data_IF_218070124579
#
_entry.id   IF_218070124579
#
_cell.length_a   1.000
_cell.length_b   1.000
_cell.length_c   1.000
_cell.angle_alpha   90.00
_cell.angle_beta   90.00
_cell.angle_gamma   90.00
#
_symmetry.space_group_name_H-M   'P 1'
#
loop_
_entity.id
_entity.type
_entity.pdbx_description
1 polymer ?
#
# COMPACT_ATOMS: atom_id res chain seq x y z
N UNK A 1 -6.24 -12.34 11.59
CA UNK A 1 -5.71 -11.49 11.15
C UNK A 1 -6.64 -9.76 11.78
N UNK A 2 -7.49 -10.00 12.58
CA UNK A 2 -8.15 -8.58 12.95
C UNK A 2 -7.15 -8.01 14.24
N UNK A 3 -6.12 -8.68 14.45
CA UNK A 3 -4.99 -8.24 15.51
C UNK A 3 -4.03 -7.63 15.32
N UNK A 4 -3.22 -7.98 13.74
CA UNK A 4 -1.78 -7.38 13.42
C UNK A 4 -2.10 -5.53 13.20
N UNK A 5 -3.59 -5.06 13.32
CA UNK A 5 -3.93 -3.75 13.37
C UNK A 5 -3.53 -3.51 14.98
N UNK A 6 -1.66 -2.93 14.89
CA UNK A 6 -1.68 -1.91 15.79
C UNK A 6 -1.85 -2.78 17.48
N UNK A 7 -0.97 -3.85 18.05
CA UNK A 7 -0.60 -3.59 19.63
C UNK A 7 -0.83 -2.68 20.00
N UNK A 8 -0.14 -1.31 19.34
CA UNK A 8 0.11 -0.20 20.41
C UNK A 8 -0.92 0.84 19.80
N UNK A 9 -2.01 0.31 18.96
CA UNK A 9 -3.01 1.64 18.53
C UNK A 9 -3.70 2.20 20.13
N UNK A 10 -3.95 3.08 20.40
CA UNK A 10 -5.19 3.35 20.79
C UNK A 10 -6.65 2.80 20.54
N UNK A 11 -6.80 2.12 18.92
CA UNK A 11 -7.88 2.19 18.56
C UNK A 11 -8.32 0.50 19.34
N UNK A 12 -7.22 -0.28 19.52
CA UNK A 12 -7.31 -1.71 20.05
C UNK A 12 -7.95 -1.78 21.69
N UNK A 13 -7.14 -0.75 22.60
CA UNK A 13 -7.61 -0.56 23.46
C UNK A 13 -8.83 -0.07 23.71
N UNK A 14 -9.41 0.97 22.88
CA UNK A 14 -10.66 1.68 23.27
C UNK A 14 -11.53 0.74 22.78
N UNK A 15 -11.99 0.06 21.92
CA UNK A 15 -12.88 -1.23 21.88
C UNK A 15 -12.84 -2.45 22.43
N UNK A 16 -11.54 -2.59 23.22
CA UNK A 16 -11.38 -3.75 24.38
C UNK A 16 -12.15 -3.54 25.41
N UNK A 17 -11.72 -1.93 25.99
CA UNK A 17 -12.88 -1.32 27.31
C UNK A 17 -14.11 -1.22 26.63
N UNK A 18 -14.50 -1.24 25.74
CA UNK A 18 -16.24 -1.37 25.59
C UNK A 18 -17.06 -2.56 25.52
N UNK A 19 -16.34 -3.87 25.03
CA UNK A 19 -16.36 -4.90 24.83
C UNK A 19 -16.50 -5.56 26.16
N UNK A 20 -14.87 -5.17 27.51
CA UNK A 20 -15.03 -5.80 28.43
C UNK A 20 -15.82 -5.50 29.43
N UNK A 21 -16.91 -4.08 29.08
CA UNK A 21 -17.88 -3.72 29.90
C UNK A 21 -18.93 -4.16 29.44
N UNK A 22 -20.07 -4.23 27.62
CA UNK A 22 -20.57 -4.83 27.38
C UNK A 22 -20.81 -6.53 27.85
N UNK A 23 -19.75 -6.99 27.75
CA UNK A 23 -19.42 -8.52 27.56
C UNK A 23 -19.70 -9.14 28.78
N UNK A 24 -18.39 -9.01 29.81
CA UNK A 24 -18.31 -8.84 30.93
C UNK A 24 -18.10 -8.15 32.52
N UNK A 25 -19.25 -7.06 32.13
CA UNK A 25 -19.73 -5.88 32.72
C UNK A 25 -18.03 -5.38 33.69
N UNK A 26 -17.46 -5.63 33.09
CA UNK A 26 -15.66 -4.98 33.59
C UNK A 26 -15.23 -4.18 33.33
N UNK A 27 -15.12 -2.69 34.41
CA UNK A 27 -14.48 -1.39 33.79
C UNK A 27 -12.97 -1.54 33.37
N UNK A 28 -12.10 -1.58 32.64
CA UNK A 28 -10.74 -2.05 32.39
C UNK A 28 -10.09 -0.63 32.01
N UNK A 29 -8.75 -0.34 32.77
CA UNK A 29 -7.93 0.91 32.18
C UNK A 29 -7.64 1.03 31.19
N UNK A 30 -6.23 1.90 30.77
CA UNK A 30 -6.16 1.79 28.99
C UNK A 30 -4.89 0.80 29.14
N UNK A 31 -4.10 0.46 30.31
CA UNK A 31 -3.19 -0.23 30.56
C UNK A 31 -3.89 -1.49 30.71
N UNK A 32 -4.40 -2.08 31.15
CA UNK A 32 -4.99 -3.19 30.95
C UNK A 32 -5.80 -3.74 29.83
N UNK A 33 -6.70 -3.25 29.24
CA UNK A 33 -6.98 -3.00 28.19
C UNK A 33 -5.96 -3.49 26.56
N UNK A 34 -4.75 -2.39 27.37
CA UNK A 34 -3.82 -2.74 26.47
C UNK A 34 -2.85 -4.40 26.12
N UNK A 35 -3.36 -4.77 27.42
CA UNK A 35 -2.47 -5.86 27.98
C UNK A 35 -3.33 -7.00 27.70
N UNK A 36 -4.49 -7.12 27.60
CA UNK A 36 -5.39 -8.27 27.30
C UNK A 36 -4.49 -8.90 26.33
N UNK A 37 -4.87 -10.53 26.53
CA UNK A 37 -4.07 -11.58 25.95
C UNK A 37 -5.25 -11.69 24.31
N UNK A 38 -4.83 -12.11 23.10
CA UNK A 38 -4.80 -12.30 21.83
C UNK A 38 -6.00 -13.52 21.91
N UNK A 39 -6.32 -14.24 23.19
CA UNK A 39 -7.25 -15.04 23.16
C UNK A 39 -8.68 -14.30 23.99
N UNK A 40 -8.15 -13.45 25.25
CA UNK A 40 -9.22 -12.63 25.59
C UNK A 40 -9.70 -11.36 24.33
N UNK A 41 -8.94 -11.16 23.72
CA UNK A 41 -9.53 -9.75 22.62
C UNK A 41 -10.19 -11.02 21.30
N UNK A 42 -9.93 -11.92 21.31
CA UNK A 42 -10.89 -12.95 20.51
C UNK A 42 -12.47 -12.76 20.85
N UNK A 43 -11.96 -13.67 22.46
CA UNK A 43 -13.74 -13.72 23.01
C UNK A 43 -14.28 -12.71 22.80
N UNK A 44 -14.13 -11.55 23.34
CA UNK A 44 -14.71 -10.29 23.52
C UNK A 44 -15.71 -10.01 22.30
N UNK A 45 -14.80 -10.34 21.16
CA UNK A 45 -14.96 -9.75 19.84
C UNK A 45 -15.83 -10.82 19.28
N UNK A 46 -15.67 -12.00 19.93
CA UNK A 46 -16.47 -12.88 19.10
C UNK A 46 -17.93 -13.20 20.29
N UNK A 47 -18.12 -12.65 21.48
CA UNK A 47 -19.49 -12.50 21.73
C UNK A 47 -20.01 -10.94 21.60
N UNK A 48 -19.40 -10.23 21.14
CA UNK A 48 -20.42 -8.74 20.91
C UNK A 48 -19.83 -8.77 19.15
N UNK A 49 -20.02 -9.43 17.91
CA UNK A 49 -19.52 -8.96 16.73
C UNK A 49 -19.95 -7.85 16.00
N UNK A 50 -21.56 -7.26 16.83
CA UNK A 50 -22.48 -6.36 16.25
C UNK A 50 -21.55 -4.51 17.05
N UNK A 51 -21.83 -4.81 17.96
CA UNK A 51 -20.83 -3.54 18.51
C UNK A 51 -19.14 -3.64 17.73
N UNK A 52 -18.70 -4.78 17.53
CA UNK A 52 -17.72 -4.26 16.78
C UNK A 52 -17.67 -3.55 15.68
N UNK A 53 -18.93 -4.31 15.05
CA UNK A 53 -18.81 -3.45 13.30
C UNK A 53 -19.51 -1.98 13.41
N UNK A 54 -20.45 -1.95 14.70
CA UNK A 54 -21.03 -0.28 14.45
C UNK A 54 -19.76 0.33 15.25
N UNK A 55 -18.65 0.22 16.19
CA UNK A 55 -17.50 0.99 16.01
C UNK A 55 -17.02 1.02 14.83
N UNK A 56 -16.52 0.38 14.20
CA UNK A 56 -16.13 0.31 12.68
C UNK A 56 -16.70 1.26 11.96
N UNK A 57 -18.13 1.12 11.69
CA UNK A 57 -18.87 2.23 11.07
C UNK A 57 -18.41 3.67 11.57
N UNK A 58 -18.68 3.58 12.94
CA UNK A 58 -18.99 5.11 13.42
C UNK A 58 -16.80 5.34 13.38
N UNK A 59 -15.99 4.77 13.20
CA UNK A 59 -14.41 5.16 12.87
C UNK A 59 -14.64 5.94 11.75
N UNK A 60 -15.38 4.95 11.08
CA UNK A 60 -14.88 5.47 9.67
C UNK A 60 -15.63 6.61 9.51
N UNK A 61 -16.66 6.71 9.98
CA UNK A 61 -17.66 7.88 9.81
C UNK A 61 -16.93 9.03 10.09
N UNK A 62 -16.25 8.87 11.33
CA UNK A 62 -15.32 10.43 11.95
C UNK A 62 -14.02 10.47 10.89
N UNK A 63 -13.68 9.54 10.61
CA UNK A 63 -12.31 9.55 9.81
C UNK A 63 -12.85 10.34 8.10
N UNK A 64 -14.04 10.09 7.86
CA UNK A 64 -14.49 10.48 6.66
C UNK A 64 -14.61 11.93 6.63
N UNK A 65 -15.26 12.20 7.48
CA UNK A 65 -15.56 13.96 8.29
C UNK A 65 -13.91 14.87 8.35
N UNK A 66 -12.69 13.80 8.50
CA UNK A 66 -11.31 14.86 8.33
C UNK A 66 -10.94 14.98 6.92
N UNK A 67 -11.37 14.68 5.68
CA UNK A 67 -11.44 14.25 4.67
C UNK A 67 -11.34 15.64 3.93
N UNK A 68 -12.27 16.74 4.52
CA UNK A 68 -12.47 18.07 3.50
C UNK A 68 -11.71 19.17 4.70
N UNK A 69 -11.12 18.62 5.37
CA UNK A 69 -9.97 19.77 6.32
C UNK A 69 -9.02 20.34 5.42
N UNK A 70 -8.69 21.40 5.43
CA UNK A 70 -7.23 22.25 4.96
C UNK A 70 -6.40 21.26 5.33
N UNK A 71 -5.47 20.35 6.35
CA UNK A 71 -4.74 19.66 6.82
C UNK A 71 -5.53 17.82 6.01
N UNK A 72 -6.13 17.85 5.43
CA UNK A 72 -6.94 16.61 5.53
C UNK A 72 -6.07 15.95 4.38
N UNK A 73 -6.19 14.61 4.24
CA UNK A 73 -5.12 14.16 3.29
C UNK A 73 -5.40 14.06 1.98
N UNK A 74 -6.08 15.00 0.85
CA UNK A 74 -6.05 15.15 0.19
C UNK A 74 -5.42 16.46 -0.35
N UNK A 75 -4.22 16.94 0.58
CA UNK A 75 -4.25 18.53 0.69
C UNK A 75 -5.12 19.48 0.35
N UNK A 76 -5.14 20.38 -0.71
CA UNK A 76 -5.91 21.24 -1.51
C UNK A 76 -6.84 21.11 -2.09
N UNK A 77 -7.22 19.58 -2.35
CA UNK A 77 -7.99 18.93 -3.08
C UNK A 77 -9.10 18.48 -2.22
N UNK A 78 -10.24 19.32 -2.60
CA UNK A 78 -11.75 18.93 -1.96
C UNK A 78 -12.53 18.13 -2.76
N UNK A 79 -13.08 16.51 -2.15
CA UNK A 79 -13.49 15.53 -2.17
C UNK A 79 -15.06 16.04 -2.43
N UNK A 80 -15.22 15.86 -3.73
CA UNK A 80 -16.51 16.20 -3.99
C UNK A 80 -17.69 15.41 -4.50
N UNK A 81 -17.12 13.55 -4.23
CA UNK A 81 -17.64 12.52 -4.24
C UNK A 81 -17.43 11.18 -4.03
N UNK A 82 -18.16 10.61 -3.59
CA UNK A 82 -17.32 9.07 -2.69
C UNK A 82 -18.38 8.52 -3.16
N UNK A 83 -17.81 6.96 -3.07
CA UNK A 83 -18.62 6.16 -3.46
C UNK A 83 -17.47 4.98 -2.03
N UNK A 84 -18.56 4.08 -1.72
CA UNK A 84 -17.81 3.13 -0.91
C UNK A 84 -18.75 2.02 -0.58
N UNK A 85 -18.04 0.62 -0.35
CA UNK A 85 -19.04 -0.66 0.28
C UNK A 85 -18.43 -1.09 1.01
N UNK A 86 -18.57 -1.91 2.23
CA UNK A 86 -18.35 -2.77 3.24
C UNK A 86 -18.32 -4.31 3.34
N UNK A 87 -16.76 -4.88 2.51
CA UNK A 87 -16.75 -6.53 2.52
C UNK A 87 -16.37 -6.92 3.76
N UNK A 88 -17.22 -8.28 4.06
CA UNK A 88 -16.10 -8.37 4.94
C UNK A 88 -15.89 -9.75 4.31
N UNK A 89 -14.00 -10.05 4.02
CA UNK A 89 -13.97 -11.05 3.31
C UNK A 89 -13.53 -12.36 4.71
N UNK A 90 -13.01 -13.33 4.55
CA UNK A 90 -13.67 -14.62 5.11
C UNK A 90 -12.71 -14.46 6.15
N UNK A 91 -12.19 -13.51 6.91
CA UNK A 91 -11.72 -13.24 8.29
C UNK A 91 -12.36 -12.56 9.00
N UNK A 92 -13.52 -12.10 8.76
CA UNK A 92 -15.11 -11.36 9.87
C UNK A 92 -14.79 -10.21 10.09
N UNK A 93 -13.47 -9.34 9.66
CA UNK A 93 -13.27 -7.98 9.59
C UNK A 93 -13.43 -7.17 8.29
N UNK A 94 -14.53 -6.33 8.50
CA UNK A 94 -14.75 -5.29 7.29
C UNK A 94 -14.04 -4.54 7.16
N UNK A 95 -13.83 -4.37 5.43
CA UNK A 95 -12.77 -3.96 4.88
C UNK A 95 -13.33 -2.45 3.92
N UNK A 96 -13.38 -1.54 3.95
CA UNK A 96 -13.43 -0.69 3.20
C UNK A 96 -13.28 -0.63 1.80
N UNK A 97 -13.88 -0.81 0.34
CA UNK A 97 -13.49 -0.30 -0.85
C UNK A 97 -14.10 1.08 -0.90
N UNK A 98 -13.45 1.81 -1.34
CA UNK A 98 -14.06 3.40 -1.81
C UNK A 98 -12.89 3.73 -2.94
N UNK A 99 -13.92 4.30 -3.48
CA UNK A 99 -13.64 5.19 -4.62
C UNK A 99 -13.73 6.74 -4.18
N UNK A 100 -12.92 8.04 -4.55
CA UNK A 100 -12.86 9.08 -4.08
C UNK A 100 -12.79 10.17 -4.93
N UNK A 101 -13.52 10.92 -5.78
CA UNK A 101 -13.78 12.17 -6.46
C UNK A 101 -13.11 13.18 -6.02
N UNK A 102 -11.71 13.87 -6.62
CA UNK A 102 -11.07 15.13 -5.72
C UNK A 102 -11.24 16.03 -6.88
N UNK A 103 -11.43 17.32 -6.78
CA UNK A 103 -11.93 18.77 -7.51
C UNK A 103 -10.63 19.23 -7.89
N UNK A 104 -10.16 19.16 -9.48
CA UNK A 104 -9.25 19.23 -10.25
C UNK A 104 -8.39 18.90 -9.89
N UNK A 105 -8.54 17.54 -10.12
CA UNK A 105 -7.82 16.29 -10.26
C UNK A 105 -7.24 16.19 -11.55
N UNK A 106 -5.95 15.79 -11.97
CA UNK A 106 -5.65 15.82 -13.63
C UNK A 106 -5.85 14.69 -14.17
N UNK A 107 -6.80 14.71 -15.09
CA UNK A 107 -6.92 13.45 -15.81
C UNK A 107 -5.53 13.09 -17.25
N UNK A 108 -5.21 11.76 -16.71
CA UNK A 108 -4.39 11.09 -17.78
C UNK A 108 -4.72 11.13 -19.29
N UNK A 109 -4.00 11.73 -20.02
CA UNK A 109 -4.62 11.46 -21.59
C UNK A 109 -2.89 10.69 -22.72
N UNK A 110 -3.31 9.59 -23.36
CA UNK A 110 -2.17 8.86 -23.53
C UNK A 110 -1.58 10.03 -24.69
N UNK A 111 -1.64 10.60 -25.22
CA UNK A 111 -1.62 11.52 -25.77
C UNK A 111 -1.00 12.80 -25.93
N UNK A 112 -1.25 13.22 -23.75
CA UNK A 112 -0.36 14.84 -23.44
C UNK A 112 0.90 13.80 -23.14
N UNK A 113 1.96 14.11 -23.00
CA UNK A 113 2.92 13.88 -21.87
C UNK A 113 3.24 14.71 -20.96
N UNK A 114 2.41 16.21 -21.22
CA UNK A 114 2.67 16.57 -20.13
C UNK A 114 1.45 16.20 -18.91
N UNK A 115 0.10 15.61 -19.68
CA UNK A 115 -0.82 14.82 -18.95
C UNK A 115 -0.13 14.16 -17.47
N UNK A 116 0.77 13.37 -18.56
CA UNK A 116 1.56 12.19 -17.49
C UNK A 116 2.60 12.42 -16.63
N UNK A 117 2.93 13.33 -16.64
CA UNK A 117 3.60 14.84 -15.42
C UNK A 117 2.35 15.23 -14.42
N UNK A 118 1.37 15.77 -14.87
CA UNK A 118 0.51 16.84 -14.03
C UNK A 118 -0.14 15.17 -12.91
N UNK A 119 -0.51 14.25 -13.98
CA UNK A 119 -0.56 13.19 -12.97
C UNK A 119 0.25 12.30 -12.02
N UNK A 120 1.43 12.17 -12.57
CA UNK A 120 2.64 11.95 -12.10
C UNK A 120 2.91 12.32 -10.35
N UNK A 121 2.99 13.60 -10.51
CA UNK A 121 2.64 14.71 -9.37
C UNK A 121 2.30 14.70 -9.02
N UNK A 122 0.89 15.08 -9.09
CA UNK A 122 -0.23 14.33 -7.96
C UNK A 122 -0.35 13.28 -7.22
N UNK A 123 -0.20 12.14 -7.48
CA UNK A 123 0.08 10.82 -6.86
C UNK A 123 0.81 10.87 -5.79
N UNK A 124 2.30 11.83 -6.23
CA UNK A 124 3.32 12.03 -5.29
C UNK A 124 2.73 12.92 -4.62
N UNK A 125 2.14 13.68 -4.35
CA UNK A 125 1.40 14.96 -3.32
C UNK A 125 0.71 14.10 -2.35
N UNK A 126 -0.10 12.95 -2.91
CA UNK A 126 -1.01 12.75 -1.86
C UNK A 126 -0.85 11.10 -1.46
N UNK A 127 0.25 10.42 -2.34
CA UNK A 127 0.62 8.83 -1.75
C UNK A 127 2.47 8.58 -2.33
N UNK A 128 2.92 9.83 -1.21
CA UNK A 128 4.45 9.63 -1.11
C UNK A 128 4.63 9.92 0.35
N UNK A 129 5.50 8.88 1.17
CA UNK A 129 6.26 9.49 2.42
C UNK A 129 8.08 9.02 2.31
N UNK A 130 8.38 9.87 2.83
CA UNK A 130 9.87 9.80 3.51
C UNK A 130 10.36 9.33 4.62
N UNK A 131 10.90 7.85 4.52
CA UNK A 131 11.50 7.12 5.39
C UNK A 131 12.82 7.90 6.35
N UNK A 132 13.07 9.16 6.10
CA UNK A 132 13.59 9.35 7.17
C UNK A 132 12.99 10.71 7.80
N UNK A 133 11.53 10.53 7.88
CA UNK A 133 10.13 11.35 8.27
C UNK A 133 9.70 10.43 8.94
N UNK A 134 9.59 9.21 8.74
CA UNK A 134 8.49 8.23 9.68
C UNK A 134 9.07 7.77 11.09
N UNK A 135 8.19 7.63 11.54
CA UNK A 135 8.56 6.71 12.95
C UNK A 135 8.67 5.49 12.79
N UNK A 136 9.51 5.00 13.79
CA UNK A 136 9.94 3.49 13.58
C UNK A 136 8.90 2.19 13.32
N UNK A 137 7.89 2.61 13.93
CA UNK A 137 6.84 1.84 13.68
C UNK A 137 6.28 2.18 12.56
N UNK A 138 6.09 3.20 11.96
CA UNK A 138 4.98 3.06 10.62
C UNK A 138 6.27 2.67 9.36
N UNK A 139 7.26 2.74 10.05
CA UNK A 139 8.21 1.71 8.98
C UNK A 139 8.56 0.52 8.59
N UNK A 140 8.22 -0.06 9.78
CA UNK A 140 7.78 -1.43 9.70
C UNK A 140 6.31 -2.09 8.92
N UNK A 141 5.73 -0.91 9.21
CA UNK A 141 4.42 -1.11 8.59
C UNK A 141 4.57 -1.09 6.76
N UNK A 142 5.62 -0.05 6.34
CA UNK A 142 6.35 -0.46 4.90
C UNK A 142 6.47 -1.29 4.35
N UNK A 143 7.47 -2.07 5.75
CA UNK A 143 8.21 -3.34 5.16
C UNK A 143 7.78 -4.75 5.10
N UNK A 144 8.07 -5.30 3.84
CA UNK A 144 6.99 -6.58 4.33
C UNK A 144 7.87 -7.54 4.73
N UNK A 145 7.00 -7.92 5.58
CA UNK A 145 7.53 -9.54 6.25
C UNK A 145 7.26 -10.50 5.92
N UNK A 146 7.93 -11.74 5.81
CA UNK A 146 7.20 -13.14 5.29
C UNK A 146 6.56 -13.52 6.52
N UNK A 147 5.28 -13.63 6.09
CA UNK A 147 4.48 -14.88 7.20
C UNK A 147 4.33 -15.95 5.87
N UNK A 148 3.64 -16.37 7.00
CA UNK A 148 2.72 -17.88 6.76
C UNK A 148 1.86 -18.17 5.56
N UNK A 149 1.28 -16.75 5.17
CA UNK A 149 0.42 -16.60 4.20
C UNK A 149 1.09 -16.41 2.94
N UNK A 150 2.29 -15.36 3.46
CA UNK A 150 3.16 -15.50 1.63
C UNK A 150 4.12 -16.76 1.37
N UNK A 151 3.58 -18.00 2.01
CA UNK A 151 4.08 -18.78 1.19
C UNK A 151 2.72 -19.86 0.39
N UNK A 152 2.46 -19.89 -0.85
CA UNK A 152 1.46 -21.09 -1.44
C UNK A 152 1.85 -22.08 -1.93
N UNK A 153 1.47 -23.21 -1.13
CA UNK A 153 2.13 -24.42 -1.73
C UNK A 153 3.25 -24.83 -1.14
N UNK A 154 4.27 -25.51 -1.84
CA UNK A 154 5.59 -25.74 -1.60
C UNK A 154 6.22 -25.04 -2.69
N UNK A 155 6.07 -23.88 -2.75
CA UNK A 155 6.78 -22.97 -3.32
C UNK A 155 7.45 -21.77 -2.66
N UNK A 156 8.83 -22.04 -3.21
CA UNK A 156 10.02 -21.35 -2.21
C UNK A 156 9.67 -19.69 -2.49
N UNK A 157 9.11 -19.36 -3.44
CA UNK A 157 8.52 -18.33 -3.62
C UNK A 157 7.88 -17.02 -3.19
N UNK A 158 7.73 -15.70 -3.19
CA UNK A 158 6.40 -14.95 -2.10
C UNK A 158 5.80 -14.92 -3.27
N UNK A 159 4.39 -15.41 -2.28
CA UNK A 159 2.97 -14.96 -3.23
C UNK A 159 2.48 -14.15 -3.79
N UNK A 160 3.02 -12.69 -2.66
CA UNK A 160 3.29 -11.60 -3.69
C UNK A 160 4.12 -11.20 -4.37
N UNK A 161 4.89 -11.82 -4.68
CA UNK A 161 6.38 -12.00 -5.37
C UNK A 161 6.96 -10.40 -5.50
N UNK A 162 7.24 -10.21 -4.01
CA UNK A 162 7.78 -9.50 -3.08
C UNK A 162 8.97 -10.07 -2.99
N UNK A 163 10.60 -9.36 -3.37
CA UNK A 163 10.74 -7.70 -3.66
C UNK A 163 10.23 -7.56 -4.96
N UNK A 164 9.18 -6.16 -5.35
CA UNK A 164 8.45 -6.01 -6.12
C UNK A 164 9.97 -5.15 -7.09
N UNK A 165 10.14 -5.32 -8.25
CA UNK A 165 11.08 -4.16 -9.26
C UNK A 165 11.01 -2.76 -8.84
N UNK A 166 12.10 -2.38 -7.67
CA UNK A 166 12.18 -0.68 -7.90
C UNK A 166 11.91 0.09 -8.92
N UNK A 167 11.11 1.09 -8.36
CA UNK A 167 10.76 2.03 -9.54
C UNK A 167 11.41 3.58 -9.03
N UNK A 168 12.71 4.37 -9.70
CA UNK A 168 13.01 5.56 -9.34
C UNK A 168 11.97 6.51 -8.94
N UNK A 169 10.79 6.34 -9.97
CA UNK A 169 10.24 7.46 -9.64
C UNK A 169 8.90 6.82 -10.15
N UNK A 170 7.56 7.46 -9.55
CA UNK A 170 6.21 7.32 -10.28
C UNK A 170 5.82 7.16 -11.39
N UNK A 171 5.86 6.23 -12.36
CA UNK A 171 5.52 6.44 -13.47
C UNK A 171 4.21 5.65 -13.67
N UNK A 172 3.63 6.09 -15.13
CA UNK A 172 2.31 5.40 -15.85
C UNK A 172 3.06 4.42 -16.39
N UNK A 173 2.74 2.61 -16.46
CA UNK A 173 3.82 2.10 -17.50
C UNK A 173 2.06 1.60 -18.73
N UNK A 174 2.60 1.92 -19.88
CA UNK A 174 2.61 2.00 -21.22
C UNK A 174 2.37 0.17 -21.37
N UNK A 175 1.50 -0.12 -22.18
CA UNK A 175 1.73 -1.72 -23.01
C UNK A 175 2.48 -1.53 -23.76
N UNK A 176 3.40 -2.68 -24.34
CA UNK A 176 4.67 -2.56 -25.05
C UNK A 176 3.32 -2.58 -26.95
N UNK A 177 3.82 -1.61 -27.38
CA UNK A 177 3.22 -1.78 -28.82
C UNK A 177 2.89 -2.93 -30.00
N UNK A 178 2.21 -2.70 -30.32
CA UNK A 178 1.55 -4.05 -30.79
C UNK A 178 2.83 -4.22 -32.15
N UNK A 179 3.15 -3.74 -32.60
CA UNK A 179 4.39 -4.00 -33.52
C UNK A 179 5.85 -4.38 -32.62
N UNK A 180 5.80 -4.64 -31.99
CA UNK A 180 7.14 -5.27 -30.69
C UNK A 180 7.58 -6.09 -31.24
N UNK A 181 8.68 -6.34 -31.30
CA UNK A 181 9.38 -7.55 -31.75
C UNK A 181 9.28 -8.99 -30.65
N UNK A 182 8.48 -10.12 -31.46
CA UNK A 182 8.10 -11.09 -30.24
C UNK A 182 9.30 -11.67 -29.51
N UNK A 183 10.53 -12.05 -30.73
CA UNK A 183 11.82 -12.20 -30.03
C UNK A 183 12.16 -11.44 -29.00
N UNK A 184 12.15 -10.11 -29.14
CA UNK A 184 12.67 -9.10 -27.79
C UNK A 184 11.55 -9.24 -26.95
N UNK A 185 10.17 -9.32 -27.41
CA UNK A 185 9.19 -9.85 -25.89
C UNK A 185 9.59 -11.21 -25.49
N UNK A 186 10.04 -12.13 -25.92
CA UNK A 186 10.34 -13.72 -25.35
C UNK A 186 11.89 -13.21 -25.08
N UNK A 187 12.71 -13.01 -24.82
CA UNK A 187 13.85 -11.92 -24.31
C UNK A 187 13.64 -11.48 -23.06
N UNK A 188 12.74 -10.30 -22.65
CA UNK A 188 12.48 -9.75 -21.64
C UNK A 188 11.74 -10.80 -20.69
N UNK A 189 11.18 -12.05 -21.22
CA UNK A 189 10.42 -12.59 -20.59
C UNK A 189 11.17 -13.83 -19.75
N UNK A 190 12.13 -14.17 -20.50
CA UNK A 190 13.54 -14.72 -20.35
C UNK A 190 14.46 -14.43 -19.39
N UNK A 191 14.30 -12.86 -19.00
CA UNK A 191 15.27 -12.41 -18.09
C UNK A 191 14.35 -12.21 -16.86
N UNK A 192 12.81 -11.47 -16.93
CA UNK A 192 12.12 -11.34 -16.00
C UNK A 192 11.89 -13.14 -15.27
N UNK A 193 12.01 -14.37 -16.21
CA UNK A 193 12.16 -15.39 -15.11
C UNK A 193 13.11 -15.96 -14.41
N UNK A 194 14.09 -14.95 -14.90
CA UNK A 194 15.72 -15.87 -13.83
C UNK A 194 15.68 -15.00 -12.78
N UNK A 195 15.06 -13.64 -13.12
CA UNK A 195 15.02 -12.51 -11.38
C UNK A 195 14.07 -12.93 -10.40
N UNK A 196 12.65 -13.64 -11.12
CA UNK A 196 12.25 -14.41 -10.27
C UNK A 196 12.23 -15.47 -9.32
N UNK A 197 13.25 -16.33 -10.45
CA UNK A 197 13.45 -17.52 -10.33
C UNK A 197 15.09 -17.09 -8.72
N UNK A 198 15.25 -15.99 -8.70
CA UNK A 198 16.40 -15.78 -7.68
C UNK A 198 17.73 -16.54 -7.93
N UNK A 199 17.53 -16.49 -9.31
CA UNK A 199 19.02 -16.80 -9.66
C UNK A 199 20.31 -15.63 -10.36
N UNK A 200 19.54 -14.60 -10.23
CA UNK A 200 19.75 -13.12 -10.19
C UNK A 200 19.54 -12.06 -8.69
N UNK A 201 20.78 -12.08 -8.45
CA UNK A 201 20.35 -11.14 -6.82
C UNK A 201 20.19 -9.83 -7.10
N UNK A 202 18.93 -9.44 -6.35
CA UNK A 202 18.40 -7.93 -6.41
C UNK A 202 19.21 -6.93 -5.38
N UNK A 203 19.23 -8.35 -4.12
CA UNK A 203 20.44 -7.73 -3.11
C UNK A 203 21.82 -7.68 -3.78
N UNK A 204 22.15 -7.91 -4.66
CA UNK A 204 23.90 -7.86 -4.73
C UNK A 204 23.66 -6.26 -5.40
N UNK A 205 22.93 -5.85 -6.14
CA UNK A 205 22.26 -4.34 -7.16
C UNK A 205 22.22 -3.36 -6.25
N UNK A 206 23.16 -3.77 -5.06
CA UNK A 206 23.31 -2.09 -3.84
C UNK A 206 24.13 -1.35 -4.77
N UNK A 207 24.56 -1.31 -5.88
CA UNK A 207 24.62 -0.22 -6.87
C UNK A 207 23.72 0.62 -7.64
N UNK A 208 23.08 1.45 -7.40
CA UNK A 208 22.21 1.89 -7.80
C UNK A 208 21.33 1.74 -8.60
N UNK A 209 20.39 2.27 -9.11
CA UNK A 209 18.75 1.46 -10.05
C UNK A 209 19.82 1.94 -11.41
N UNK A 210 20.27 2.76 -12.01
CA UNK A 210 21.04 2.29 -12.91
C UNK A 210 21.66 1.31 -13.12
N UNK A 211 22.58 0.79 -12.43
CA UNK A 211 23.59 -0.42 -12.76
C UNK A 211 22.25 -1.70 -12.69
N UNK A 212 21.57 -1.74 -12.05
CA UNK A 212 19.89 -2.49 -12.44
C UNK A 212 19.26 -2.52 -13.00
N UNK A 213 18.91 -1.36 -14.10
CA UNK A 213 18.43 -1.34 -15.46
C UNK A 213 19.42 -1.66 -16.91
N UNK A 214 20.45 -1.90 -16.09
CA UNK A 214 22.16 -2.13 -17.06
C UNK A 214 22.03 -3.41 -16.93
N UNK A 215 21.72 -4.31 -16.10
CA UNK A 215 21.68 -5.66 -16.25
C UNK A 215 20.17 -6.26 -17.19
N UNK A 216 19.33 -5.48 -17.14
CA UNK A 216 18.08 -5.49 -18.05
C UNK A 216 18.39 -4.98 -19.29
N UNK A 217 18.76 -3.75 -19.66
CA UNK A 217 18.89 -2.75 -20.82
C UNK A 217 19.99 -4.03 -22.13
N UNK A 218 20.61 -4.71 -21.97
CA UNK A 218 21.68 -5.22 -23.06
C UNK A 218 20.92 -6.86 -23.71
N UNK A 219 19.88 -6.41 -24.79
CA UNK A 219 20.34 -5.34 -25.89
C UNK A 219 19.13 -4.57 -26.56
N UNK A 220 18.52 -3.72 -25.68
CA UNK A 220 17.55 -2.50 -26.38
C UNK A 220 18.41 -0.76 -25.66
N UNK A 221 19.08 -0.86 -27.16
CA UNK A 221 19.59 1.14 -26.48
C UNK A 221 18.68 1.34 -27.05
N UNK A 222 17.03 0.86 -28.01
CA UNK A 222 16.63 2.16 -28.68
C UNK A 222 15.30 2.11 -28.46
N UNK A 223 14.77 1.67 -27.46
CA UNK A 223 13.15 2.30 -27.01
C UNK A 223 12.78 3.34 -25.74
N UNK A 224 14.15 3.70 -25.11
CA UNK A 224 13.73 4.64 -23.99
C UNK A 224 14.39 5.67 -24.88
N UNK A 225 14.06 6.78 -25.04
CA UNK A 225 14.42 7.72 -25.46
C UNK A 225 14.01 8.58 -24.02
N UNK A 226 15.49 8.39 -23.17
CA UNK A 226 15.75 9.50 -21.83
C UNK A 226 15.90 10.88 -22.62
N UNK A 227 15.66 12.30 -22.60
CA UNK A 227 16.64 13.22 -22.50
C UNK A 227 16.47 13.60 -21.21
N UNK A 228 17.66 13.77 -20.83
CA UNK A 228 17.93 14.19 -19.07
C UNK A 228 17.72 15.71 -19.15
N UNK A 229 16.43 16.04 -18.61
CA UNK A 229 16.59 17.43 -17.98
C UNK A 229 17.31 17.77 -16.85
N UNK A 230 18.43 18.62 -17.30
CA UNK A 230 19.36 19.10 -16.01
C UNK A 230 18.73 20.38 -15.56
N UNK A 231 18.47 19.63 -14.38
CA UNK A 231 18.27 20.86 -13.47
C UNK A 231 19.25 20.42 -12.00
N UNK A 232 20.05 20.59 -12.19
CA UNK A 232 21.21 21.23 -10.63
C UNK A 232 20.33 22.38 -10.33
N UNK A 233 19.80 22.30 -9.06
CA UNK A 233 19.78 23.95 -8.23
C UNK A 233 20.44 23.57 -7.27
N UNK A 234 21.31 24.79 -7.16
CA UNK A 234 22.01 25.72 -5.80
C UNK A 234 21.32 25.58 -4.51
#
# INVERSE_FOLDING_TARGET
MVTRFLKESGIVQHIGKILAKLVDNEILSKLEARNLSYGERARLIQRDPVTCSQYFDQRFRALTKTWNSPHGPFQHHEKIHHYHRIEFQQRGSPHVHMLAWLKDAPTYDANDELSTIRVTEFIDSIISSSSNELHSDLKKLQTHQHSHTCKRGNQNTCRFKIPYFPMKTTQILKPLSDDYPEDHKNELRKKLKKIEDGKEDLASLEKNFEDFLSTLANPVKNVFSFQPSHRVKE
#
